data_IF_351620201809
#
_entry.id   IF_351620201809
#
_cell.length_a   1.000
_cell.length_b   1.000
_cell.length_c   1.000
_cell.angle_alpha   90.00
_cell.angle_beta   90.00
_cell.angle_gamma   90.00
#
_symmetry.space_group_name_H-M   'P 1'
#
loop_
_entity.id
_entity.type
_entity.pdbx_description
1 polymer ?
#
# COMPACT_ATOMS: atom_id res chain seq x y z
N UNK A 1 -12.22 11.94 -4.33
CA UNK A 1 -11.55 11.31 -3.68
C UNK A 1 -11.83 9.39 -4.46
N UNK A 2 -13.43 9.61 -4.55
CA UNK A 2 -14.40 8.52 -5.01
C UNK A 2 -13.68 7.41 -6.07
N UNK A 3 -13.57 8.25 -7.18
CA UNK A 3 -12.85 7.78 -8.33
C UNK A 3 -11.57 7.19 -8.16
N UNK A 4 -10.01 7.59 -7.28
CA UNK A 4 -9.09 6.99 -6.67
C UNK A 4 -9.37 5.98 -6.06
N UNK A 5 -10.47 5.64 -5.14
CA UNK A 5 -11.22 4.38 -4.28
C UNK A 5 -11.30 3.28 -5.00
N UNK A 6 -12.48 3.39 -5.90
CA UNK A 6 -12.75 2.32 -6.87
C UNK A 6 -11.54 2.12 -7.61
N UNK A 7 -10.96 3.24 -8.28
CA UNK A 7 -9.63 2.77 -8.86
C UNK A 7 -8.85 1.67 -8.09
N UNK A 8 -8.26 1.32 -7.17
CA UNK A 8 -7.37 1.10 -6.01
C UNK A 8 -8.19 -0.15 -5.54
N UNK A 9 -9.66 -0.42 -5.46
CA UNK A 9 -10.44 -1.87 -5.43
C UNK A 9 -10.46 -2.26 -6.83
N UNK A 10 -10.35 -2.25 -8.06
CA UNK A 10 -9.90 -2.58 -9.32
C UNK A 10 -9.09 -3.08 -9.33
N UNK A 11 -7.70 -2.03 -9.11
CA UNK A 11 -6.33 -2.39 -9.63
C UNK A 11 -6.30 -4.12 -8.29
N UNK A 12 -6.81 -4.13 -7.26
CA UNK A 12 -6.61 -5.49 -6.08
C UNK A 12 -7.63 -6.54 -6.60
N UNK A 13 -8.68 -6.41 -7.53
CA UNK A 13 -9.31 -7.57 -7.82
C UNK A 13 -8.62 -8.59 -8.88
N UNK A 14 -8.15 -7.14 -9.96
CA UNK A 14 -7.02 -7.03 -10.91
C UNK A 14 -5.75 -7.94 -11.26
N UNK A 15 -5.16 -7.80 -9.34
CA UNK A 15 -4.17 -8.33 -9.09
C UNK A 15 -2.76 -7.15 -9.64
N UNK A 16 -3.27 -5.92 -10.05
CA UNK A 16 -2.14 -4.86 -10.45
C UNK A 16 -1.57 -4.17 -8.99
N UNK A 17 -0.81 -4.73 -8.31
CA UNK A 17 -0.53 -3.96 -7.48
C UNK A 17 0.55 -2.74 -7.63
N UNK A 18 0.95 -2.81 -8.41
CA UNK A 18 1.95 -1.38 -8.75
C UNK A 18 0.72 -0.29 -9.11
N UNK A 19 -0.44 -0.37 -9.61
CA UNK A 19 -1.34 0.55 -9.59
C UNK A 19 -2.28 0.91 -8.29
N UNK A 20 -2.02 0.13 -8.01
CA UNK A 20 -2.88 0.02 -6.45
C UNK A 20 -2.14 0.68 -5.08
N UNK A 21 -0.63 0.28 -5.57
CA UNK A 21 0.34 1.08 -4.69
C UNK A 21 0.43 2.79 -5.22
N UNK A 22 0.79 2.95 -5.91
CA UNK A 22 0.69 4.49 -7.01
C UNK A 22 -0.68 5.06 -6.04
N UNK A 23 -1.76 4.74 -6.69
CA UNK A 23 -3.13 5.16 -6.39
C UNK A 23 -3.22 5.61 -4.35
N UNK A 24 -2.71 4.04 -3.99
CA UNK A 24 -3.10 4.89 -2.50
C UNK A 24 -1.62 5.54 -1.67
N UNK A 25 -1.08 5.32 -2.77
CA UNK A 25 0.23 6.65 -1.93
C UNK A 25 -0.64 8.10 -2.85
N UNK A 26 -1.26 8.04 -3.69
CA UNK A 26 -2.16 9.12 -4.31
C UNK A 26 -3.43 9.60 -2.92
N UNK A 27 -4.24 8.91 -2.80
CA UNK A 27 -5.32 8.91 -1.87
C UNK A 27 -4.45 9.37 -0.35
N UNK A 28 -3.52 8.42 0.16
CA UNK A 28 -2.63 8.86 1.03
C UNK A 28 -1.93 10.68 1.32
N UNK A 29 -2.06 11.25 0.45
CA UNK A 29 -1.86 12.66 0.04
C UNK A 29 -0.06 12.61 0.77
N UNK A 30 -0.16 13.83 0.92
CA UNK A 30 1.90 14.61 1.29
C UNK A 30 1.64 14.44 2.42
N UNK A 31 1.01 13.26 3.13
CA UNK A 31 1.54 12.72 4.80
C UNK A 31 3.03 12.80 4.61
N UNK A 32 4.01 13.78 4.69
CA UNK A 32 5.48 13.67 4.73
C UNK A 32 6.33 12.90 5.80
N UNK A 33 5.41 11.80 6.65
CA UNK A 33 5.96 11.04 7.40
C UNK A 33 4.01 9.89 7.23
N UNK A 34 4.32 8.82 7.44
CA UNK A 34 3.07 8.11 8.00
C UNK A 34 2.94 7.99 9.34
N UNK A 35 2.66 8.48 10.39
CA UNK A 35 2.66 8.60 11.45
C UNK A 35 2.61 7.05 12.43
N UNK A 36 1.85 6.12 11.22
CA UNK A 36 2.16 4.49 11.52
C UNK A 36 3.06 4.03 10.86
N UNK A 37 4.41 3.57 10.66
CA UNK A 37 5.04 2.37 10.33
C UNK A 37 4.35 1.39 10.05
N UNK A 38 4.70 0.94 8.93
CA UNK A 38 4.17 -0.73 8.56
C UNK A 38 4.85 -1.58 9.24
N UNK A 39 4.08 -2.47 9.83
CA UNK A 39 5.18 -3.69 10.53
C UNK A 39 5.04 -4.93 9.82
N UNK A 40 5.85 -5.53 10.24
CA UNK A 40 6.16 -7.01 9.72
C UNK A 40 5.12 -7.75 10.44
N UNK A 41 4.87 -9.17 9.91
CA UNK A 41 4.55 -10.17 10.51
C UNK A 41 4.71 -10.23 12.11
N UNK A 42 5.78 -9.70 12.62
CA UNK A 42 6.32 -10.36 14.08
C UNK A 42 6.43 -8.99 14.66
N UNK A 43 5.34 -8.06 14.03
CA UNK A 43 5.71 -6.69 14.73
C UNK A 43 6.42 -5.51 14.49
N UNK A 44 7.95 -6.18 13.70
CA UNK A 44 8.88 -5.03 13.68
C UNK A 44 8.60 -3.88 12.65
N UNK A 45 8.94 -3.22 12.86
CA UNK A 45 8.85 -1.61 12.03
C UNK A 45 9.60 -2.28 10.67
N UNK A 46 8.94 -2.32 9.59
CA UNK A 46 9.62 -2.12 8.25
C UNK A 46 9.71 -0.88 7.45
N UNK A 47 11.25 -0.91 7.52
CA UNK A 47 12.05 0.46 6.94
C UNK A 47 12.23 0.37 5.81
N UNK A 48 12.41 -0.66 5.07
CA UNK A 48 12.75 -1.02 3.62
C UNK A 48 11.63 -1.27 2.41
N UNK A 49 11.41 -0.21 1.59
CA UNK A 49 10.74 -0.38 0.33
C UNK A 49 10.42 -1.80 0.31
N UNK A 50 11.50 -2.42 -0.24
CA UNK A 50 11.11 -3.58 -0.93
C UNK A 50 10.08 -4.81 0.38
N UNK A 51 10.74 -4.80 1.41
CA UNK A 51 9.62 -5.51 2.66
C UNK A 51 8.45 -4.90 2.81
N UNK A 52 8.28 -3.55 2.52
CA UNK A 52 6.95 -2.55 2.27
C UNK A 52 5.70 -3.54 1.50
N UNK A 53 6.93 -3.24 0.31
CA UNK A 53 6.14 -3.97 -1.06
C UNK A 53 5.80 -5.65 -0.76
N UNK A 54 6.80 -6.42 -0.40
CA UNK A 54 6.36 -7.99 -0.13
C UNK A 54 5.17 -7.88 1.05
N UNK A 55 5.10 -7.02 2.10
CA UNK A 55 4.35 -6.93 2.80
C UNK A 55 2.68 -7.11 2.36
N UNK A 56 3.06 -5.85 1.46
CA UNK A 56 1.69 -5.71 0.50
C UNK A 56 1.19 -6.42 -0.50
N UNK A 57 2.20 -7.25 -0.89
CA UNK A 57 1.96 -9.18 -2.00
C UNK A 57 1.53 -9.78 -0.97
N UNK A 58 2.02 -10.06 0.23
CA UNK A 58 1.03 -11.42 0.99
C UNK A 58 -0.40 -10.82 1.77
N UNK A 59 -0.49 -9.59 1.70
CA UNK A 59 -1.67 -8.95 2.30
C UNK A 59 -2.72 -9.23 1.44
N UNK A 60 -1.99 -9.00 0.03
CA UNK A 60 -3.33 -9.07 -0.77
C UNK A 60 -3.27 -10.20 -1.78
N UNK A 61 -2.59 -11.39 -1.91
CA UNK A 61 -2.95 -12.56 -2.10
C UNK A 61 -3.18 -13.33 -1.47
#
# INVERSE_FOLDING_TARGET
MEDLATTAEKAAREGNMRQLYDTSKKLSGNHRKPERPVKSKEGKVITNIEEQRNRWVEHFK
#
